data_IF_046525923175
#
_entry.id   IF_046525923175
#
_cell.length_a   1.000
_cell.length_b   1.000
_cell.length_c   1.000
_cell.angle_alpha   90.00
_cell.angle_beta   90.00
_cell.angle_gamma   90.00
#
_symmetry.space_group_name_H-M   'P 1'
#
loop_
_entity.id
_entity.type
_entity.pdbx_description
1 polymer ?
#
# COMPACT_ATOMS: atom_id res chain seq x y z
N UNK A 1 -7.82 4.78 29.31
CA UNK A 1 -7.28 5.64 28.39
C UNK A 1 -7.60 6.42 28.35
N UNK A 2 -7.28 8.16 27.81
CA UNK A 2 -7.58 9.31 28.69
C UNK A 2 -8.13 10.05 27.35
N UNK A 3 -9.33 10.34 27.82
CA UNK A 3 -10.64 11.29 26.82
C UNK A 3 -10.09 12.49 26.37
N UNK A 4 -9.07 12.89 26.29
CA UNK A 4 -8.06 14.38 26.27
C UNK A 4 -7.32 13.69 25.04
N UNK A 5 -6.74 12.41 25.27
CA UNK A 5 -5.85 12.10 24.35
C UNK A 5 -6.98 11.35 22.81
N UNK A 6 -7.52 11.02 22.63
CA UNK A 6 -8.67 10.44 21.84
C UNK A 6 -9.58 11.86 21.18
N UNK A 7 -9.76 12.85 21.94
CA UNK A 7 -9.95 14.34 21.50
C UNK A 7 -9.30 15.20 20.39
N UNK A 8 -8.05 15.17 20.87
CA UNK A 8 -6.98 15.73 20.73
C UNK A 8 -6.35 15.04 18.87
N UNK A 9 -6.59 13.65 19.15
CA UNK A 9 -6.67 13.03 17.78
C UNK A 9 -7.37 12.67 16.71
N UNK A 10 -8.91 13.06 17.18
CA UNK A 10 -9.35 13.91 16.27
C UNK A 10 -9.58 14.68 15.94
N UNK A 11 -8.95 15.87 16.69
CA UNK A 11 -9.23 17.08 15.81
C UNK A 11 -7.64 17.36 14.85
N UNK A 12 -6.55 16.56 15.37
CA UNK A 12 -5.37 16.57 14.54
C UNK A 12 -5.81 15.51 13.16
N UNK A 13 -6.64 15.05 13.23
CA UNK A 13 -7.08 13.79 12.31
C UNK A 13 -8.26 14.81 11.23
N UNK A 14 -9.19 15.94 11.94
CA UNK A 14 -10.39 16.85 10.92
C UNK A 14 -9.42 17.85 10.48
N UNK A 15 -8.40 18.13 11.36
CA UNK A 15 -7.30 19.30 10.53
C UNK A 15 -6.69 18.54 9.11
N UNK A 16 -6.12 17.39 9.14
CA UNK A 16 -5.66 16.86 8.39
C UNK A 16 -6.23 16.29 7.07
N UNK A 17 -7.71 15.85 7.21
CA UNK A 17 -8.61 15.89 6.40
C UNK A 17 -9.31 16.95 5.46
N UNK A 18 -9.32 18.18 6.66
CA UNK A 18 -9.67 19.56 5.54
C UNK A 18 -8.87 20.14 5.02
N UNK A 19 -7.68 20.38 5.56
CA UNK A 19 -6.19 20.56 4.20
C UNK A 19 -6.94 19.49 3.14
N UNK A 20 -6.52 18.24 3.09
CA UNK A 20 -6.89 17.70 1.84
C UNK A 20 -7.90 18.20 0.86
N UNK A 21 -9.26 18.23 1.48
CA UNK A 21 -10.04 18.53 1.04
C UNK A 21 -10.48 19.87 0.24
N UNK A 22 -9.44 20.57 0.68
CA UNK A 22 -9.35 22.18 -0.04
C UNK A 22 -8.18 21.72 -0.95
N UNK A 23 -7.20 21.01 -0.65
CA UNK A 23 -6.34 20.88 -1.88
C UNK A 23 -7.02 19.56 -3.09
N UNK A 24 -7.86 18.87 -2.66
CA UNK A 24 -8.75 18.52 -3.92
C UNK A 24 -9.50 19.55 -4.57
N UNK A 25 -10.21 20.80 -3.58
CA UNK A 25 -11.00 21.46 -4.29
C UNK A 25 -10.28 22.26 -5.00
N UNK A 26 -8.91 22.26 -4.88
CA UNK A 26 -8.32 23.23 -6.19
C UNK A 26 -7.57 22.58 -7.25
N UNK A 27 -7.45 21.52 -6.89
CA UNK A 27 -7.25 20.27 -7.88
C UNK A 27 -8.55 20.76 -9.45
N UNK A 28 -9.90 20.30 -8.42
CA UNK A 28 -11.14 20.75 -9.13
C UNK A 28 -11.10 21.92 -9.68
N UNK A 29 -10.59 23.11 -9.01
CA UNK A 29 -10.80 24.33 -9.87
C UNK A 29 -9.66 24.52 -11.02
N UNK A 30 -8.70 23.88 -10.88
CA UNK A 30 -7.87 23.49 -11.77
C UNK A 30 -8.46 22.76 -13.19
N UNK A 31 -8.83 21.37 -13.24
CA UNK A 31 -9.55 21.21 -13.87
C UNK A 31 -10.26 21.70 -14.43
N UNK A 32 -11.58 22.70 -14.01
CA UNK A 32 -12.22 23.25 -14.35
C UNK A 32 -11.93 24.40 -15.55
N UNK A 33 -10.74 25.32 -15.02
CA UNK A 33 -10.17 26.20 -15.94
C UNK A 33 -9.95 25.95 -16.89
N UNK A 34 -8.85 24.68 -16.81
CA UNK A 34 -8.39 24.44 -18.03
C UNK A 34 -9.30 23.57 -19.05
N UNK A 35 -10.40 23.24 -18.79
CA UNK A 35 -11.62 22.73 -19.54
C UNK A 35 -12.48 24.07 -19.98
N UNK A 36 -12.58 24.78 -19.47
CA UNK A 36 -13.03 26.36 -19.57
C UNK A 36 -11.71 27.15 -20.74
N UNK A 37 -10.78 26.51 -20.79
CA UNK A 37 -9.43 27.41 -21.29
C UNK A 37 -9.60 26.21 -23.19
N UNK A 38 -9.89 24.83 -22.90
CA UNK A 38 -10.20 24.10 -24.43
C UNK A 38 -11.14 25.27 -25.11
N UNK A 39 -12.40 25.36 -24.42
CA UNK A 39 -13.63 26.33 -24.48
C UNK A 39 -13.30 27.58 -25.73
N UNK A 40 -12.58 28.23 -25.06
CA UNK A 40 -11.81 29.46 -25.42
C UNK A 40 -10.46 29.47 -26.23
N UNK A 41 -10.84 29.10 -27.56
CA UNK A 41 -9.88 28.41 -28.68
C UNK A 41 -8.56 29.29 -28.33
N UNK A 42 -8.06 29.42 -27.69
CA UNK A 42 -6.62 30.15 -27.97
C UNK A 42 -5.06 29.34 -27.06
N UNK A 43 -4.80 27.64 -27.19
CA UNK A 43 -3.87 27.07 -26.63
C UNK A 43 -3.50 26.31 -27.39
N UNK A 44 -2.45 25.36 -27.73
CA UNK A 44 -2.24 24.02 -28.47
C UNK A 44 -2.82 23.26 -27.54
N UNK A 45 -3.99 22.27 -28.08
CA UNK A 45 -5.13 21.81 -27.54
C UNK A 45 -3.98 20.17 -26.62
N UNK A 46 -2.93 20.14 -27.47
CA UNK A 46 -2.33 18.85 -27.34
C UNK A 46 -1.65 19.34 -25.43
N UNK A 47 -0.94 20.44 -25.10
CA UNK A 47 -0.68 21.04 -24.12
C UNK A 47 -1.62 21.11 -22.95
N UNK A 48 -2.93 21.67 -22.93
CA UNK A 48 -3.94 21.79 -22.27
C UNK A 48 -4.46 20.41 -21.86
N UNK A 49 -4.81 19.33 -22.90
CA UNK A 49 -5.05 18.01 -22.68
C UNK A 49 -3.84 17.30 -21.70
N UNK A 50 -2.23 17.66 -21.97
CA UNK A 50 -0.89 17.07 -20.78
C UNK A 50 -1.56 18.11 -19.51
N UNK A 51 -1.79 18.62 -19.46
CA UNK A 51 -2.04 19.59 -18.36
C UNK A 51 -3.51 18.72 -17.66
N UNK A 52 -4.35 18.69 -18.19
CA UNK A 52 -5.62 18.37 -17.80
C UNK A 52 -5.05 16.82 -16.90
N UNK A 53 -4.68 15.76 -18.07
CA UNK A 53 -3.89 14.64 -17.44
C UNK A 53 -3.19 14.54 -16.13
N UNK A 54 -2.32 15.60 -16.26
CA UNK A 54 -1.55 15.54 -14.78
C UNK A 54 -2.15 16.07 -13.36
N UNK A 55 -3.14 16.81 -13.45
CA UNK A 55 -3.94 17.18 -12.63
C UNK A 55 -5.15 16.10 -12.10
N UNK A 56 -5.41 15.74 -13.40
CA UNK A 56 -6.33 14.06 -13.23
C UNK A 56 -5.76 13.40 -12.42
N UNK A 57 -4.31 12.76 -12.69
CA UNK A 57 -3.67 11.98 -11.79
C UNK A 57 -2.91 12.56 -10.54
N UNK A 58 -2.61 13.68 -10.10
CA UNK A 58 -3.25 14.25 -8.70
C UNK A 58 -4.34 13.80 -8.51
N UNK A 59 -5.29 14.25 -9.12
CA UNK A 59 -6.42 13.28 -8.17
C UNK A 59 -6.76 12.49 -7.73
N UNK A 60 -6.35 11.58 -8.71
CA UNK A 60 -6.12 10.00 -8.68
C UNK A 60 -5.80 9.56 -7.50
N UNK A 61 -4.37 10.03 -7.50
CA UNK A 61 -3.73 9.90 -6.52
C UNK A 61 -4.09 10.45 -4.79
N UNK A 62 -4.60 11.54 -5.14
CA UNK A 62 -5.38 12.05 -4.00
C UNK A 62 -6.37 10.43 -3.56
N UNK A 63 -7.47 10.84 -3.91
CA UNK A 63 -8.33 9.76 -4.33
C UNK A 63 -7.76 8.30 -3.73
N UNK A 64 -6.91 7.53 -4.03
CA UNK A 64 -6.21 6.76 -3.82
C UNK A 64 -5.71 6.40 -2.24
N UNK A 65 -5.47 7.76 -1.29
CA UNK A 65 -5.55 7.96 0.36
C UNK A 65 -7.25 7.56 0.62
N UNK A 66 -7.76 7.89 -0.02
CA UNK A 66 -9.55 8.04 0.47
C UNK A 66 -10.11 6.84 0.52
N UNK A 67 -10.97 6.60 1.31
CA UNK A 67 -11.51 4.88 1.47
C UNK A 67 -13.01 5.19 1.11
N UNK A 68 -13.44 6.46 0.60
CA UNK A 68 -15.50 6.57 0.84
C UNK A 68 -15.43 8.14 -0.18
N UNK A 69 -14.81 8.86 -0.83
CA UNK A 69 -14.29 9.39 -1.66
C UNK A 69 -14.94 9.47 -2.93
N UNK A 70 -16.76 9.68 -3.19
CA UNK A 70 -16.99 9.93 -4.18
C UNK A 70 -16.58 9.65 -5.66
N UNK A 71 -16.89 9.24 -6.76
CA UNK A 71 -16.45 9.92 -7.96
C UNK A 71 -14.94 9.12 -8.32
N UNK A 72 -14.54 8.34 -7.71
CA UNK A 72 -13.10 7.49 -8.29
C UNK A 72 -13.41 7.35 -9.38
N UNK A 73 -14.82 6.44 -9.69
CA UNK A 73 -15.02 5.60 -11.18
C UNK A 73 -14.87 6.75 -12.41
N UNK A 74 -15.85 8.06 -11.86
CA UNK A 74 -15.89 8.44 -12.80
C UNK A 74 -14.36 9.81 -13.59
N UNK A 75 -13.02 10.20 -12.34
CA UNK A 75 -11.76 10.68 -12.61
C UNK A 75 -11.53 9.41 -13.41
N UNK A 76 -11.45 7.96 -13.25
CA UNK A 76 -10.72 7.21 -14.12
C UNK A 76 -11.81 7.17 -15.49
N UNK A 77 -12.91 7.65 -15.38
CA UNK A 77 -13.52 7.96 -16.79
C UNK A 77 -13.14 9.07 -18.10
N UNK A 78 -12.59 9.94 -16.41
CA UNK A 78 -12.33 11.41 -17.39
C UNK A 78 -10.76 11.06 -17.74
N UNK A 79 -10.02 10.50 -17.09
CA UNK A 79 -8.69 10.05 -17.70
C UNK A 79 -8.59 9.24 -19.05
N UNK A 80 -9.27 8.30 -19.43
CA UNK A 80 -9.51 7.60 -20.19
C UNK A 80 -10.02 8.48 -21.67
N UNK A 81 -11.30 8.94 -21.12
CA UNK A 81 -11.89 10.24 -22.10
C UNK A 81 -10.72 11.60 -22.91
N UNK A 82 -9.65 11.91 -21.56
CA UNK A 82 -8.48 12.80 -21.95
C UNK A 82 -7.50 12.03 -22.80
N UNK A 83 -7.21 10.78 -22.50
CA UNK A 83 -6.33 9.64 -23.34
C UNK A 83 -6.59 9.54 -24.51
N UNK A 84 -7.79 9.09 -25.17
CA UNK A 84 -8.49 9.15 -26.15
C UNK A 84 -8.78 10.97 -26.72
N UNK A 85 -8.83 11.91 -26.36
CA UNK A 85 -8.74 13.35 -26.96
C UNK A 85 -7.69 13.57 -27.64
N UNK A 86 -6.36 13.07 -26.76
CA UNK A 86 -4.92 13.21 -27.38
C UNK A 86 -4.89 12.93 -28.43
N UNK A 87 -5.40 11.43 -28.78
CA UNK A 87 -5.21 10.68 -30.24
C UNK A 87 -5.68 11.01 -31.29
N UNK A 88 -7.05 11.93 -31.32
CA UNK A 88 -8.23 12.37 -32.21
C UNK A 88 -7.67 14.28 -32.46
N UNK A 89 -8.15 14.46 -33.71
CA UNK A 89 -8.08 15.48 -34.38
C UNK A 89 -9.47 16.36 -33.15
N UNK A 90 -9.63 17.76 -33.60
CA UNK A 90 -10.00 18.66 -32.30
C UNK A 90 -11.51 18.56 -32.85
N UNK A 91 -12.27 17.99 -34.11
CA UNK A 91 -13.06 18.57 -34.49
C UNK A 91 -14.32 17.29 -33.74
N UNK A 92 -13.47 16.32 -32.94
CA UNK A 92 -13.95 15.04 -32.41
C UNK A 92 -13.99 15.36 -31.09
N UNK A 93 -13.92 16.53 -30.52
CA UNK A 93 -13.92 16.49 -28.84
C UNK A 93 -15.14 17.01 -28.77
N UNK A 94 -15.88 16.22 -27.62
CA UNK A 94 -16.90 16.53 -26.93
C UNK A 94 -16.57 17.18 -25.85
N UNK A 95 -16.76 18.44 -25.66
CA UNK A 95 -16.40 19.07 -24.53
C UNK A 95 -17.38 19.01 -23.25
N UNK A 96 -18.77 18.39 -23.39
CA UNK A 96 -19.97 18.89 -22.89
C UNK A 96 -19.56 17.11 -22.30
N UNK A 97 -19.16 16.48 -22.91
CA UNK A 97 -18.70 15.05 -21.95
C UNK A 97 -17.83 15.39 -20.64
N UNK A 98 -16.38 15.84 -20.90
CA UNK A 98 -15.68 16.57 -20.47
C UNK A 98 -16.01 16.93 -18.85
N UNK A 99 -17.31 18.58 -19.49
CA UNK A 99 -18.06 18.72 -18.27
C UNK A 99 -18.52 18.25 -17.47
N UNK A 100 -19.48 17.22 -17.92
CA UNK A 100 -20.23 16.37 -17.92
C UNK A 100 -19.85 15.42 -16.42
N UNK A 101 -18.99 14.90 -17.37
CA UNK A 101 -17.79 13.58 -15.64
C UNK A 101 -17.28 14.49 -14.91
N UNK A 102 -16.27 15.84 -14.75
CA UNK A 102 -16.16 16.58 -13.92
C UNK A 102 -17.30 17.18 -13.04
N UNK A 103 -18.38 17.49 -13.41
CA UNK A 103 -19.37 17.35 -12.80
C UNK A 103 -20.13 17.00 -11.90
N UNK A 104 -19.79 15.24 -12.82
CA UNK A 104 -20.51 13.85 -12.02
C UNK A 104 -19.70 13.67 -10.47
N UNK A 105 -18.35 13.75 -10.57
CA UNK A 105 -17.43 13.82 -9.65
C UNK A 105 -17.78 14.58 -8.67
N UNK A 106 -17.93 16.36 -8.64
CA UNK A 106 -18.25 17.01 -7.91
C UNK A 106 -19.22 16.61 -7.61
N UNK A 107 -20.71 16.21 -7.62
CA UNK A 107 -21.23 15.76 -7.04
C UNK A 107 -21.86 14.79 -6.44
N UNK A 108 -21.08 13.57 -6.32
CA UNK A 108 -20.58 12.47 -6.03
C UNK A 108 -19.89 12.80 -4.61
N UNK A 109 -18.66 13.56 -4.75
CA UNK A 109 -17.67 13.87 -3.91
C UNK A 109 -18.86 14.96 -2.27
N UNK A 110 -19.54 15.89 -3.19
CA UNK A 110 -20.20 16.34 -2.14
C UNK A 110 -21.35 15.84 -1.24
N UNK A 111 -21.84 15.24 -2.16
CA UNK A 111 -22.71 13.96 -1.65
C UNK A 111 -21.68 13.11 -0.03
N UNK A 112 -20.71 12.40 -0.94
CA UNK A 112 -20.05 11.75 0.38
C UNK A 112 -19.54 12.29 1.45
N UNK A 113 -18.86 13.89 1.75
CA UNK A 113 -18.85 15.01 2.49
C UNK A 113 -19.69 15.51 3.51
N UNK A 114 -21.01 14.84 2.88
CA UNK A 114 -22.56 15.08 4.20
C UNK A 114 -22.27 14.38 4.89
N UNK A 115 -21.63 13.52 5.50
CA UNK A 115 -21.58 12.74 6.04
C UNK A 115 -20.34 12.77 6.95
N UNK A 116 -19.43 13.91 6.52
CA UNK A 116 -18.44 14.25 7.61
C UNK A 116 -18.70 14.66 9.08
N UNK A 117 -17.85 14.03 10.13
CA UNK A 117 -16.60 13.82 9.92
C UNK A 117 -16.87 11.66 10.01
N UNK A 118 -18.53 11.51 10.03
CA UNK A 118 -18.63 10.20 10.44
C UNK A 118 -18.44 9.18 8.98
N UNK A 119 -17.40 9.75 8.33
CA UNK A 119 -17.14 9.06 6.87
C UNK A 119 -16.68 7.63 7.51
N UNK A 120 -17.95 6.39 6.96
CA UNK A 120 -17.43 5.09 7.71
C UNK A 120 -16.25 4.71 7.73
N UNK A 121 -15.14 4.25 8.83
CA UNK A 121 -13.88 4.33 9.59
C UNK A 121 -13.96 3.08 8.63
N UNK A 122 -12.78 2.72 7.63
CA UNK A 122 -12.47 1.82 7.16
C UNK A 122 -12.91 0.41 7.25
N UNK A 123 -12.35 -0.25 8.67
CA UNK A 123 -12.42 -1.12 9.62
C UNK A 123 -13.89 -1.38 9.60
N UNK A 124 -15.15 -0.85 9.73
CA UNK A 124 -16.44 -1.10 9.48
C UNK A 124 -17.16 -1.44 8.12
N UNK A 125 -16.30 -1.12 6.36
CA UNK A 125 -16.67 -1.21 5.84
C UNK A 125 -15.79 -2.89 5.57
N UNK A 126 -14.88 -2.92 5.92
CA UNK A 126 -13.98 -4.26 5.69
C UNK A 126 -14.85 -4.78 6.92
N UNK A 127 -15.40 -4.71 7.76
CA UNK A 127 -15.94 -5.85 8.74
C UNK A 127 -18.06 -6.61 8.36
N UNK A 128 -18.51 -4.92 7.79
CA UNK A 128 -19.50 -5.63 6.57
C UNK A 128 -18.96 -6.39 4.94
N UNK A 129 -18.18 -6.09 4.49
CA UNK A 129 -17.78 -6.89 3.56
C UNK A 129 -16.50 -8.22 3.92
N UNK A 130 -16.08 -8.63 5.14
CA UNK A 130 -15.97 -9.28 5.90
C UNK A 130 -16.60 -11.01 5.60
N UNK A 131 -16.06 -11.84 5.16
CA UNK A 131 -16.86 -13.39 5.53
C UNK A 131 -17.12 -13.58 6.65
N UNK A 132 -18.75 -13.72 6.97
CA UNK A 132 -19.26 -13.80 8.00
C UNK A 132 -18.80 -15.01 9.05
N UNK A 133 -17.42 -15.60 8.41
CA UNK A 133 -16.60 -16.73 9.35
C UNK A 133 -15.59 -16.07 9.08
N UNK A 134 -15.34 -15.58 10.66
CA UNK A 134 -13.92 -15.63 11.07
C UNK A 134 -12.52 -16.20 10.52
N UNK A 135 -11.90 -15.72 9.72
CA UNK A 135 -10.78 -16.47 8.89
C UNK A 135 -10.18 -17.36 9.80
N UNK A 136 -9.61 -18.14 10.34
CA UNK A 136 -8.82 -19.05 11.11
C UNK A 136 -7.77 -19.22 10.49
N UNK A 137 -6.95 -19.97 11.87
CA UNK A 137 -5.15 -20.00 10.98
C UNK A 137 -5.65 -21.22 10.52
N UNK A 138 -6.55 -22.32 10.94
CA UNK A 138 -6.56 -23.03 9.81
C UNK A 138 -6.90 -23.28 8.51
N UNK A 139 -7.65 -22.19 8.10
CA UNK A 139 -8.26 -21.45 6.94
C UNK A 139 -7.17 -20.67 6.12
N UNK A 140 -5.98 -20.26 6.33
CA UNK A 140 -4.89 -19.79 6.02
C UNK A 140 -3.61 -21.24 6.11
N UNK A 141 -3.86 -21.98 6.69
CA UNK A 141 -3.31 -23.22 6.48
C UNK A 141 -3.46 -24.11 5.67
N UNK A 142 -4.66 -24.16 5.01
CA UNK A 142 -5.12 -25.06 3.70
C UNK A 142 -4.91 -24.24 2.65
N UNK A 143 -3.89 -22.96 2.89
CA UNK A 143 -4.01 -22.45 1.41
C UNK A 143 -2.56 -22.85 0.65
N UNK A 144 -2.40 -22.99 -0.07
CA UNK A 144 -0.67 -23.80 -0.86
C UNK A 144 -0.04 -22.46 -0.98
N UNK A 145 0.05 -21.07 -1.08
CA UNK A 145 0.51 -19.99 -0.59
C UNK A 145 0.40 -19.20 0.81
N UNK A 146 0.84 -18.76 1.47
CA UNK A 146 1.26 -18.39 3.11
C UNK A 146 1.82 -17.56 3.20
N UNK A 147 1.57 -16.24 3.57
CA UNK A 147 2.72 -15.35 3.73
C UNK A 147 1.91 -14.91 5.40
N UNK A 148 3.16 -13.81 6.11
CA UNK A 148 3.39 -13.58 7.10
C UNK A 148 4.10 -11.94 7.09
N UNK A 149 3.25 -11.18 7.36
CA UNK A 149 3.82 -9.62 7.57
C UNK A 149 4.27 -9.42 8.46
N UNK A 150 5.26 -8.65 8.49
CA UNK A 150 6.03 -7.99 9.91
C UNK A 150 6.34 -6.30 9.49
N UNK A 151 6.81 -5.83 10.89
CA UNK A 151 7.22 -4.17 10.36
C UNK A 151 8.97 -4.46 11.35
N UNK A 152 9.69 -3.45 10.62
CA UNK A 152 11.08 -3.30 10.96
C UNK A 152 11.10 -2.13 10.51
N UNK A 153 11.97 -1.32 12.03
CA UNK A 153 12.32 0.02 11.59
C UNK A 153 11.10 0.98 10.97
N UNK A 154 10.02 0.78 11.15
CA UNK A 154 8.58 1.60 10.72
C UNK A 154 8.12 1.44 9.39
N UNK A 155 9.18 0.48 8.81
CA UNK A 155 8.79 -0.26 7.35
C UNK A 155 8.57 -1.45 7.42
N UNK A 156 7.31 -1.82 6.14
CA UNK A 156 6.70 -3.15 6.48
C UNK A 156 7.18 -4.04 5.61
N UNK A 157 7.21 -6.04 5.80
CA UNK A 157 8.12 -6.58 5.40
C UNK A 157 7.12 -8.34 4.94
N UNK A 158 6.91 -8.94 3.81
CA UNK A 158 6.31 -9.90 3.93
C UNK A 158 6.79 -11.00 3.30
N UNK A 159 7.00 -12.02 3.91
CA UNK A 159 7.66 -13.48 3.33
C UNK A 159 6.68 -14.47 3.25
N UNK A 160 7.27 -15.70 3.09
CA UNK A 160 6.50 -16.60 2.66
C UNK A 160 7.00 -17.81 4.02
N UNK A 161 5.47 -18.31 4.25
CA UNK A 161 6.02 -19.48 5.71
C UNK A 161 5.03 -20.56 5.17
N UNK A 162 5.71 -22.20 5.63
CA UNK A 162 4.71 -23.37 6.11
C UNK A 162 4.23 -23.43 7.20
N UNK A 163 4.74 -22.84 8.19
CA UNK A 163 4.84 -22.65 9.58
C UNK A 163 5.92 -21.65 10.08
N UNK A 164 5.26 -21.02 11.45
CA UNK A 164 5.98 -19.97 11.82
C UNK A 164 6.28 -19.86 13.51
N UNK A 165 7.24 -19.33 13.88
CA UNK A 165 7.41 -19.36 15.84
C UNK A 165 8.17 -17.65 15.49
N UNK A 166 7.30 -17.32 16.71
CA UNK A 166 7.98 -15.98 17.51
C UNK A 166 8.65 -16.18 18.83
N UNK A 167 10.08 -15.96 18.50
CA UNK A 167 11.09 -16.39 19.92
C UNK A 167 11.44 -14.88 20.06
N UNK A 168 12.17 -15.03 21.31
CA UNK A 168 13.18 -13.54 21.84
C UNK A 168 14.31 -14.18 21.54
N UNK A 169 15.44 -13.32 21.11
CA UNK A 169 16.56 -13.09 20.91
C UNK A 169 17.36 -13.98 22.57
N UNK A 170 16.76 -13.73 23.25
CA UNK A 170 17.15 -14.37 24.52
C UNK A 170 17.38 -16.06 24.28
N UNK A 171 15.99 -16.64 23.71
CA UNK A 171 15.96 -17.90 23.12
C UNK A 171 16.57 -18.63 21.95
N UNK A 172 17.45 -17.67 21.91
CA UNK A 172 18.77 -18.15 20.84
C UNK A 172 20.05 -18.24 21.33
N UNK A 173 20.84 -19.25 20.90
CA UNK A 173 22.39 -19.39 21.77
C UNK A 173 23.10 -18.74 20.34
N UNK A 174 24.28 -18.40 21.04
CA UNK A 174 25.11 -18.28 19.53
C UNK A 174 24.95 -17.02 18.53
N UNK A 175 24.76 -16.06 18.62
CA UNK A 175 24.04 -15.23 18.18
C UNK A 175 25.15 -14.57 17.45
N UNK A 176 26.15 -14.52 16.47
CA UNK A 176 27.13 -14.04 15.20
C UNK A 176 26.35 -13.45 14.21
N UNK A 177 27.08 -11.89 14.41
CA UNK A 177 26.75 -10.94 12.84
C UNK A 177 27.86 -11.67 11.95
N UNK A 178 27.52 -11.89 10.44
CA UNK A 178 28.25 -12.47 9.82
C UNK A 178 28.08 -11.01 8.89
N UNK A 179 28.10 -11.00 7.44
CA UNK A 179 28.24 -9.88 6.95
C UNK A 179 27.15 -9.47 6.38
N UNK A 180 26.90 -7.74 5.73
CA UNK A 180 25.82 -7.12 5.42
C UNK A 180 24.96 -6.90 6.52
N UNK A 181 23.84 -8.02 6.53
CA UNK A 181 22.28 -7.65 7.37
C UNK A 181 22.29 -8.78 7.61
N UNK A 182 22.54 -9.90 7.52
CA UNK A 182 22.99 -11.43 8.54
C UNK A 182 23.61 -11.77 9.99
N UNK A 183 22.65 -12.42 10.35
CA UNK A 183 23.51 -12.68 11.78
C UNK A 183 22.99 -14.37 11.75
N UNK A 184 23.91 -15.45 12.52
CA UNK A 184 24.18 -16.68 12.22
C UNK A 184 23.24 -16.82 14.03
N UNK A 185 22.62 -17.63 14.06
CA UNK A 185 22.11 -18.39 15.59
C UNK A 185 21.78 -19.65 15.71
N UNK A 186 22.02 -20.42 16.95
CA UNK A 186 21.30 -21.65 17.34
C UNK A 186 19.99 -21.78 18.26
N UNK A 187 19.35 -22.76 16.99
CA UNK A 187 18.22 -22.68 17.41
C UNK A 187 17.35 -24.12 17.73
N UNK A 188 17.43 -24.91 18.66
CA UNK A 188 17.23 -26.49 19.02
C UNK A 188 18.27 -27.11 17.89
N UNK A 189 19.29 -26.34 18.71
CA UNK A 189 20.60 -27.61 18.54
C UNK A 189 20.62 -26.85 16.28
N UNK A 190 20.05 -26.65 15.88
CA UNK A 190 19.74 -26.09 14.19
C UNK A 190 20.69 -24.78 14.42
N UNK A 191 21.37 -24.91 13.07
CA UNK A 191 21.82 -23.54 13.16
C UNK A 191 20.88 -22.96 12.03
N UNK A 192 20.81 -21.32 12.22
CA UNK A 192 19.63 -21.09 11.57
C UNK A 192 20.53 -19.13 10.94
N UNK A 193 19.44 -18.75 10.21
CA UNK A 193 20.43 -18.10 8.88
C UNK A 193 19.35 -16.79 9.67
N UNK A 194 19.65 -15.66 10.39
CA UNK A 194 18.69 -14.70 10.52
C UNK A 194 18.72 -13.31 9.63
N UNK A 195 18.06 -12.81 9.24
CA UNK A 195 18.32 -11.69 8.28
C UNK A 195 17.74 -10.54 8.90
N UNK A 196 18.28 -8.93 9.25
CA UNK A 196 17.52 -7.81 9.54
C UNK A 196 17.45 -7.40 8.12
N UNK A 197 15.85 -7.21 7.76
CA UNK A 197 15.73 -6.54 6.80
C UNK A 197 15.96 -5.32 6.11
N UNK A 198 16.65 -4.25 7.45
CA UNK A 198 17.27 -3.08 7.52
C UNK A 198 18.16 -2.76 8.43
N UNK A 199 19.46 -3.00 8.14
CA UNK A 199 20.53 -2.70 9.25
C UNK A 199 20.86 -1.42 9.16
N UNK A 200 20.23 -0.70 9.49
CA UNK A 200 20.52 1.39 9.64
C UNK A 200 21.36 1.31 11.02
N UNK A 201 22.58 0.55 10.85
CA UNK A 201 23.39 0.97 12.06
C UNK A 201 23.45 0.77 13.41
N UNK A 202 21.81 0.39 13.57
CA UNK A 202 21.45 -0.13 15.16
C UNK A 202 21.37 -1.39 15.50
N UNK A 203 21.15 -1.68 16.53
CA UNK A 203 21.42 -2.60 17.60
C UNK A 203 19.96 -3.38 16.44
N UNK A 204 20.51 -4.73 16.46
CA UNK A 204 18.81 -5.74 15.73
C UNK A 204 17.74 -5.96 16.94
N UNK A 205 16.72 -6.11 16.51
CA UNK A 205 15.35 -6.58 17.16
C UNK A 205 15.77 -7.51 18.29
N UNK A 206 15.64 -6.96 19.55
CA UNK A 206 14.97 -8.10 20.78
C UNK A 206 14.23 -9.06 19.95
N UNK A 207 13.88 -9.24 19.03
CA UNK A 207 12.61 -10.23 18.75
C UNK A 207 12.50 -10.50 17.20
N UNK A 208 12.54 -12.34 16.61
CA UNK A 208 12.81 -12.95 16.04
C UNK A 208 11.81 -13.63 15.61
N UNK A 209 11.28 -13.41 14.41
CA UNK A 209 10.44 -14.58 13.46
C UNK A 209 10.99 -15.45 12.65
N UNK A 210 10.69 -16.78 13.06
CA UNK A 210 11.37 -18.20 13.02
C UNK A 210 10.23 -18.14 11.17
N UNK A 211 10.44 -18.61 10.38
CA UNK A 211 9.57 -19.03 9.37
C UNK A 211 10.28 -20.39 8.97
N UNK A 212 9.44 -21.72 8.88
CA UNK A 212 9.78 -23.25 8.52
C UNK A 212 8.88 -22.72 6.78
N UNK A 213 10.00 -22.82 5.25
CA UNK A 213 9.42 -23.14 4.64
C UNK A 213 10.49 -23.62 3.48
N UNK A 214 9.63 -24.59 3.05
CA UNK A 214 10.47 -26.04 2.38
C UNK A 214 11.65 -26.46 2.93
N UNK A 215 11.63 -26.77 3.81
CA UNK A 215 12.26 -27.44 4.67
C UNK A 215 13.31 -26.52 5.09
N UNK A 216 13.35 -25.58 4.68
CA UNK A 216 14.16 -24.62 5.60
C UNK A 216 13.93 -23.68 6.74
N UNK A 217 14.52 -23.29 7.61
CA UNK A 217 14.36 -22.00 8.83
C UNK A 217 15.35 -21.34 8.30
N UNK A 218 14.17 -20.19 8.44
CA UNK A 218 14.56 -18.94 8.07
C UNK A 218 14.48 -17.77 9.21
N UNK A 219 15.46 -16.97 9.45
CA UNK A 219 14.96 -16.06 10.54
C UNK A 219 14.85 -14.50 10.12
N UNK A 220 13.80 -13.74 10.96
CA UNK A 220 13.83 -12.42 10.44
C UNK A 220 13.87 -11.65 11.74
N UNK A 221 14.91 -10.41 12.06
CA UNK A 221 14.56 -9.44 13.45
C UNK A 221 12.98 -8.68 12.98
N UNK A 222 11.78 -8.38 13.72
CA UNK A 222 11.23 -7.32 13.69
C UNK A 222 10.68 -6.90 14.86
N UNK A 223 10.17 -5.58 14.64
CA UNK A 223 9.62 -4.93 16.02
C UNK A 223 7.95 -5.00 16.29
N UNK A 224 7.16 -5.29 14.95
CA UNK A 224 5.84 -5.54 15.44
C UNK A 224 5.33 -6.92 14.08
N UNK A 225 4.77 -7.63 14.74
CA UNK A 225 4.09 -8.92 13.76
C UNK A 225 2.65 -8.22 13.27
N UNK A 226 2.57 -8.40 11.76
CA UNK A 226 1.41 -7.52 11.12
C UNK A 226 0.56 -9.16 10.95
N UNK A 227 -0.26 -9.00 9.68
CA UNK A 227 -1.26 -10.15 9.34
C UNK A 227 -1.37 -11.44 8.73
N UNK A 228 -1.74 -12.50 8.43
CA UNK A 228 -1.33 -13.64 8.04
C UNK A 228 -2.44 -13.49 6.62
N UNK A 229 -1.71 -13.93 5.39
CA UNK A 229 -2.32 -14.30 4.30
C UNK A 229 -2.49 -15.62 3.64
N UNK A 230 -3.81 -16.39 3.21
CA UNK A 230 -3.65 -17.10 1.95
C UNK A 230 -3.75 -17.63 1.10
N UNK A 231 -3.51 -17.64 0.13
CA UNK A 231 -3.95 -18.11 -1.70
C UNK A 231 -3.85 -19.29 -2.35
N UNK A 232 -4.49 -19.79 -2.49
CA UNK A 232 -4.58 -20.78 -3.53
C UNK A 232 -3.12 -20.51 -5.11
N UNK A 233 -2.96 -19.24 -5.26
CA UNK A 233 -1.96 -19.10 -6.09
C UNK A 233 -0.97 -17.94 -5.69
N UNK A 234 -0.09 -17.69 -6.29
CA UNK A 234 1.28 -17.15 -5.86
C UNK A 234 1.10 -15.29 -6.12
N UNK A 235 -0.33 -15.15 -5.62
CA UNK A 235 -0.55 -13.51 -5.53
C UNK A 235 0.32 -12.35 -5.72
N UNK A 236 0.97 -12.58 -4.36
CA UNK A 236 2.26 -11.61 -4.32
C UNK A 236 3.07 -11.30 -5.49
N UNK A 237 3.78 -12.23 -5.80
CA UNK A 237 5.05 -12.52 -6.85
C UNK A 237 4.14 -11.71 -8.19
N UNK A 238 2.92 -11.77 -8.17
CA UNK A 238 2.34 -11.16 -9.97
C UNK A 238 2.32 -9.83 -9.65
N UNK A 239 2.00 -9.28 -8.17
CA UNK A 239 2.34 -7.57 -7.93
C UNK A 239 2.95 -7.47 -7.60
N UNK A 240 4.56 -8.14 -7.29
CA UNK A 240 5.59 -7.70 -7.02
C UNK A 240 6.95 -7.14 -8.11
N UNK A 241 6.69 -5.31 -7.91
CA UNK A 241 7.66 -4.73 -8.86
C UNK A 241 8.98 -4.85 -7.91
N UNK A 242 9.91 -5.08 -9.02
CA UNK A 242 11.45 -4.97 -8.95
C UNK A 242 11.82 -3.18 -8.51
N UNK A 243 12.05 -3.00 -7.50
CA UNK A 243 12.94 -1.22 -6.90
C UNK A 243 14.07 -1.28 -8.28
N UNK A 244 14.03 -0.53 -8.91
CA UNK A 244 15.76 -0.03 -9.92
C UNK A 244 16.44 0.73 -8.68
N UNK A 245 17.68 0.01 -9.25
CA UNK A 245 18.95 0.07 -8.32
C UNK A 245 18.94 -0.52 -6.94
N UNK A 246 18.26 -1.99 -6.68
CA UNK A 246 18.79 -2.44 -5.39
C UNK A 246 18.68 -3.90 -5.62
N UNK A 247 20.05 -4.20 -5.14
CA UNK A 247 20.82 -5.49 -5.01
C UNK A 247 20.22 -6.53 -4.01
N UNK A 248 18.81 -6.51 -3.29
CA UNK A 248 18.57 -7.14 -2.34
C UNK A 248 17.48 -8.15 -2.61
N UNK A 249 17.73 -9.54 -1.64
CA UNK A 249 17.59 -10.39 -2.12
C UNK A 249 15.83 -9.85 -1.86
N UNK A 250 14.48 -9.94 -3.02
CA UNK A 250 13.96 -9.50 -2.55
C UNK A 250 12.83 -10.15 -3.72
N UNK A 251 11.79 -10.20 -3.97
CA UNK A 251 10.66 -10.46 -4.87
C UNK A 251 9.78 -8.82 -5.66
N UNK A 252 10.23 -8.54 -4.95
CA UNK A 252 9.56 -6.73 -5.57
C UNK A 252 8.91 -6.26 -4.11
N UNK A 253 8.70 -4.97 -4.53
CA UNK A 253 7.64 -4.25 -3.51
C UNK A 253 5.80 -5.01 -4.13
N UNK A 254 4.95 -4.96 -2.81
CA UNK A 254 3.84 -4.68 -3.31
C UNK A 254 2.69 -3.80 -1.97
N UNK A 255 1.87 -3.56 -3.06
CA UNK A 255 1.04 -2.70 -1.75
C UNK A 255 -0.36 -3.57 -1.53
N UNK A 256 0.13 -3.98 -0.03
CA UNK A 256 -1.60 -4.66 0.57
C UNK A 256 -1.69 -3.58 1.79
N UNK A 257 -3.13 -3.78 1.45
CA UNK A 257 -3.92 -3.03 2.89
C UNK A 257 -4.08 -1.08 2.73
N UNK A 258 -3.48 -0.84 1.66
CA UNK A 258 -3.21 0.60 1.66
C UNK A 258 -1.49 0.82 1.94
N UNK A 259 -1.06 0.07 2.32
CA UNK A 259 0.37 -0.16 2.81
C UNK A 259 1.42 -0.59 1.76
N UNK A 260 3.06 -0.43 1.60
CA UNK A 260 3.47 -0.41 0.91
C UNK A 260 4.60 -1.84 1.92
N UNK A 261 4.89 -2.97 1.12
CA UNK A 261 5.15 -4.37 1.93
C UNK A 261 6.50 -4.73 1.31
N UNK A 262 7.87 -4.40 1.20
CA UNK A 262 9.01 -5.25 0.69
C UNK A 262 8.98 -7.27 0.67
N UNK A 263 8.60 -7.85 -0.35
CA UNK A 263 8.51 -8.73 -0.23
C UNK A 263 9.82 -9.20 -0.66
N UNK A 264 10.31 -10.32 0.68
CA UNK A 264 11.64 -10.96 0.91
C UNK A 264 11.65 -12.35 -0.02
N UNK A 265 12.86 -12.38 -0.45
CA UNK A 265 13.37 -13.56 -0.42
C UNK A 265 14.07 -14.65 0.74
N UNK A 266 13.82 -15.60 1.41
CA UNK A 266 14.41 -16.74 1.92
C UNK A 266 15.67 -16.65 1.52
N UNK A 267 16.56 -16.53 2.33
CA UNK A 267 18.36 -16.86 1.80
C UNK A 267 18.68 -17.40 2.92
N UNK A 268 19.38 -18.86 2.90
CA UNK A 268 20.24 -19.39 3.90
C UNK A 268 21.89 -19.22 3.42
N UNK A 269 22.96 -18.29 4.10
CA UNK A 269 23.72 -17.68 3.64
C UNK A 269 25.13 -19.37 3.89
N UNK A 270 24.61 -20.35 4.68
CA UNK A 270 24.86 -21.70 4.76
C UNK A 270 25.46 -22.37 3.52
N UNK A 271 24.33 -22.03 2.65
CA UNK A 271 23.70 -22.99 1.32
C UNK A 271 24.68 -22.45 0.18
N UNK A 272 25.55 -23.09 -0.77
CA UNK A 272 25.71 -22.61 -1.61
C UNK A 272 24.88 -22.57 -3.17
N UNK A 273 24.86 -21.63 -3.74
CA UNK A 273 23.58 -20.94 -4.55
C UNK A 273 23.43 -22.30 -5.13
#
# INVERSE_FOLDING_TARGET
>A
MDDKTTQNELLAYRSYLENNIQYINEIHNKIERLIIKLEKQHISVKECFAQLENEINLLLKVYSHFTSLGGYNYCLKLKALIDTYQQVTNTEIQLSALYYIHSKILSLQEEQLQYFPDMTQKQALYDELSHTKKITEDDIHNCSYTWITFKRNAMWFVVLFDSYQLVNTNDLSDIKALSQNYYQATFNNTTITIRDPLRLDEQPSATVLLVNYHNGIYGYFYDTIGKKLGAHTNILKRMAQLPKGYSLPLYGRVRLFGDSYMYLKHIDINKPW
#
